data_IF_065099374159
#
_entry.id   IF_065099374159
#
_cell.length_a   1.000
_cell.length_b   1.000
_cell.length_c   1.000
_cell.angle_alpha   90.00
_cell.angle_beta   90.00
_cell.angle_gamma   90.00
#
_symmetry.space_group_name_H-M   'P 1'
#
loop_
_entity.id
_entity.type
_entity.pdbx_description
1 polymer ?
#
# COMPACT_ATOMS: atom_id res chain seq x y z
N UNK A 1 -0.20 13.50 -9.44
CA UNK A 1 0.03 12.13 -10.01
C UNK A 1 -1.28 11.18 -10.63
N UNK A 2 -2.31 11.45 -10.45
CA UNK A 2 -3.49 11.25 -10.83
C UNK A 2 -3.62 11.53 -12.98
N UNK A 3 -3.32 13.00 -12.62
CA UNK A 3 -3.41 13.31 -13.95
C UNK A 3 -1.99 12.77 -14.88
N UNK A 4 -1.09 12.94 -14.54
CA UNK A 4 -0.44 11.64 -15.02
C UNK A 4 -0.18 10.23 -15.60
N UNK A 5 -1.19 9.41 -14.37
CA UNK A 5 -1.14 8.60 -14.75
C UNK A 5 -2.78 8.22 -15.78
N UNK A 6 -3.32 8.71 -15.89
CA UNK A 6 -4.26 9.22 -16.86
C UNK A 6 -3.86 9.80 -18.33
N UNK A 7 -2.57 10.30 -18.02
CA UNK A 7 -1.62 10.10 -19.72
C UNK A 7 -0.85 8.99 -20.10
N UNK A 8 -1.18 8.07 -19.49
CA UNK A 8 -0.67 6.68 -19.61
C UNK A 8 1.18 6.27 -19.04
N UNK A 9 1.26 7.87 -17.96
CA UNK A 9 2.71 7.36 -17.57
C UNK A 9 2.54 6.04 -16.30
N UNK A 10 3.39 5.21 -16.33
CA UNK A 10 3.17 4.58 -14.95
C UNK A 10 3.75 5.57 -14.00
N UNK A 11 3.43 5.40 -12.64
CA UNK A 11 3.54 6.41 -11.59
C UNK A 11 3.14 5.17 -10.40
N UNK A 12 4.87 4.94 -9.85
CA UNK A 12 4.97 4.68 -8.44
C UNK A 12 5.16 5.74 -7.18
N UNK A 13 4.55 5.52 -6.43
CA UNK A 13 4.25 5.85 -4.89
C UNK A 13 4.78 4.90 -3.74
N UNK A 14 5.77 5.65 -2.69
CA UNK A 14 5.58 4.85 -1.21
C UNK A 14 4.50 5.65 -0.52
N UNK A 15 3.91 4.88 -0.07
CA UNK A 15 2.27 5.38 0.78
C UNK A 15 2.58 4.72 2.22
N UNK A 16 2.72 5.60 3.42
CA UNK A 16 2.31 4.77 4.59
C UNK A 16 1.24 4.59 5.42
N UNK A 17 -0.28 5.68 4.52
CA UNK A 17 -1.22 5.37 4.45
C UNK A 17 -2.25 4.58 3.73
N UNK A 18 -2.81 3.73 4.48
CA UNK A 18 -3.82 2.75 4.23
C UNK A 18 -5.21 3.16 3.11
N UNK A 19 -5.81 4.20 3.70
CA UNK A 19 -6.80 4.90 3.34
C UNK A 19 -6.60 5.55 1.71
N UNK A 20 -5.15 6.25 1.85
CA UNK A 20 -5.08 6.79 0.55
C UNK A 20 -4.35 5.38 -0.72
N UNK A 21 -4.04 4.30 0.27
CA UNK A 21 -3.42 3.87 -1.00
C UNK A 21 -4.81 2.89 -1.24
N UNK A 22 -6.16 2.81 -0.46
CA UNK A 22 -7.25 2.46 -1.20
C UNK A 22 -8.22 2.99 -2.29
N UNK A 23 -7.66 4.35 -1.60
CA UNK A 23 -8.40 5.58 -2.95
C UNK A 23 -7.53 5.41 -3.91
N UNK A 24 -6.60 5.80 -3.90
CA UNK A 24 -5.68 6.14 -5.08
C UNK A 24 -4.73 5.04 -6.44
N UNK A 25 -4.61 3.93 -5.35
CA UNK A 25 -3.62 2.78 -6.16
C UNK A 25 -4.21 1.97 -6.83
N UNK A 26 -3.84 1.80 -8.08
CA UNK A 26 -4.75 0.17 -8.43
C UNK A 26 -3.70 -1.46 -8.48
N UNK A 27 -2.72 -1.09 -7.97
CA UNK A 27 -1.60 -2.37 -7.45
C UNK A 27 -0.86 -1.73 -6.33
N UNK A 28 -0.90 -2.79 -5.25
CA UNK A 28 -0.10 -2.53 -3.37
C UNK A 28 0.58 -3.44 -4.40
N UNK A 29 2.03 -3.07 -2.98
CA UNK A 29 3.04 -4.20 -3.24
C UNK A 29 3.52 -3.61 -1.64
N UNK A 30 3.11 -4.57 -1.08
CA UNK A 30 3.38 -4.61 0.54
C UNK A 30 4.69 -5.25 1.07
N UNK A 31 5.81 -4.55 1.05
CA UNK A 31 7.30 -5.25 1.83
C UNK A 31 7.24 -5.46 3.32
N UNK A 32 8.01 -6.88 3.92
CA UNK A 32 8.47 -6.42 5.32
C UNK A 32 9.45 -6.98 5.11
N UNK A 33 10.58 -6.24 6.21
CA UNK A 33 11.73 -7.89 6.50
C UNK A 33 12.57 -7.88 5.12
N UNK A 34 12.49 -6.65 3.78
CA UNK A 34 13.13 -6.91 2.38
C UNK A 34 12.29 -7.91 1.70
N UNK A 35 11.18 -8.80 2.09
CA UNK A 35 10.10 -9.78 1.47
C UNK A 35 9.05 -9.06 0.86
N UNK A 36 8.43 -9.42 -0.07
CA UNK A 36 7.18 -9.08 -0.72
C UNK A 36 5.95 -10.04 -0.11
N UNK A 37 5.29 -10.06 1.13
CA UNK A 37 4.25 -10.50 1.42
C UNK A 37 2.83 -10.14 0.61
N UNK A 38 2.83 -8.94 -0.29
CA UNK A 38 1.52 -8.36 -0.91
C UNK A 38 2.26 -8.21 -2.26
N UNK A 39 1.42 -8.41 -3.47
CA UNK A 39 1.59 -7.97 -4.12
C UNK A 39 0.21 -7.82 -5.63
N UNK A 40 -0.56 -6.90 -5.37
CA UNK A 40 -2.21 -7.28 -6.03
C UNK A 40 -2.83 -5.29 -5.65
N UNK A 41 -4.42 -5.91 -6.19
CA UNK A 41 -5.17 -4.89 -5.70
C UNK A 41 -5.32 -4.27 -4.55
N UNK A 42 -5.57 -3.26 -3.93
CA UNK A 42 -5.86 -2.29 -2.72
C UNK A 42 -7.22 -3.47 -2.01
N UNK A 43 -7.70 -3.83 -2.91
CA UNK A 43 -9.29 -4.60 -2.02
C UNK A 43 -8.96 -5.77 -1.60
N UNK A 44 -7.31 -6.17 -2.16
CA UNK A 44 -6.83 -7.47 -1.07
C UNK A 44 -6.26 -6.92 0.32
N UNK A 45 -5.41 -6.20 0.47
CA UNK A 45 -5.75 -5.53 2.13
C UNK A 45 -6.51 -5.67 2.68
N UNK A 46 -6.93 -7.33 3.74
CA UNK A 46 -7.53 -7.25 4.77
C UNK A 46 -6.83 -7.19 6.21
N UNK A 47 -7.24 -6.36 7.10
CA UNK A 47 -6.31 -6.14 8.21
C UNK A 47 -5.63 -7.15 8.75
N UNK A 48 -5.87 -8.58 8.63
CA UNK A 48 -4.85 -9.30 9.04
C UNK A 48 -3.29 -9.22 8.15
N UNK A 49 -3.54 -9.10 7.11
CA UNK A 49 -1.84 -8.92 6.37
C UNK A 49 -1.59 -7.21 6.56
N UNK A 50 -2.54 -6.13 6.67
CA UNK A 50 -2.11 -4.70 7.45
C UNK A 50 -1.86 -5.17 8.67
N UNK A 51 -2.03 -5.98 9.58
CA UNK A 51 -1.10 -6.65 10.74
C UNK A 51 0.06 -7.17 10.58
N UNK A 52 0.60 -7.65 9.67
CA UNK A 52 1.90 -8.34 9.50
C UNK A 52 2.44 -7.23 8.43
N UNK A 53 1.95 -6.38 7.77
CA UNK A 53 2.78 -5.67 6.96
C UNK A 53 3.50 -4.50 8.32
N UNK A 54 2.80 -3.89 9.03
CA UNK A 54 3.28 -3.02 9.85
C UNK A 54 4.09 -3.55 11.34
N UNK A 55 3.48 -5.12 11.47
CA UNK A 55 3.96 -5.48 12.52
C UNK A 55 2.96 -4.40 14.05
N UNK A 56 4.04 -4.74 14.97
CA UNK A 56 3.22 -3.65 16.26
C UNK A 56 3.76 -2.40 15.77
N UNK A 57 4.38 -1.43 14.91
CA UNK A 57 4.35 -0.52 15.02
C UNK A 57 2.91 0.08 14.80
N UNK A 58 1.92 -0.19 14.86
CA UNK A 58 0.39 0.49 15.38
C UNK A 58 0.28 0.81 16.68
N UNK A 59 1.38 0.44 17.37
CA UNK A 59 1.29 0.93 18.64
C UNK A 59 2.18 2.65 19.09
N UNK A 60 3.06 3.08 17.57
CA UNK A 60 3.30 4.21 17.56
C UNK A 60 2.83 5.19 17.34
N UNK A 61 1.70 5.00 16.44
CA UNK A 61 0.90 6.10 16.10
C UNK A 61 0.13 6.64 17.00
N UNK A 62 0.54 7.27 18.27
CA UNK A 62 -0.25 7.93 19.69
C UNK A 62 -0.24 9.38 19.73
#
# INVERSE_FOLDING_TARGET
LRQVSEQGISVMVNLHSIELVKSYCTRVIGIQRGVVLFDGHPSGLTDSLLHQLYGDELNQIH
#
